data_IF_044593438966
#
_entry.id   IF_044593438966
#
_cell.length_a   1.000
_cell.length_b   1.000
_cell.length_c   1.000
_cell.angle_alpha   90.00
_cell.angle_beta   90.00
_cell.angle_gamma   90.00
#
_symmetry.space_group_name_H-M   'P 1'
#
loop_
_entity.id
_entity.type
_entity.pdbx_description
1 polymer ?
#
# COMPACT_ATOMS: atom_id res chain seq x y z
N UNK A 1 -7.11 -58.42 18.78
CA UNK A 1 -6.22 -57.53 19.50
C UNK A 1 -5.24 -56.05 18.36
N UNK A 2 -4.67 -57.28 17.16
CA UNK A 2 -3.88 -56.12 16.16
C UNK A 2 -5.41 -55.13 15.29
N UNK A 3 -6.17 -55.32 14.80
CA UNK A 3 -7.10 -54.40 14.41
C UNK A 3 -7.67 -53.61 15.07
N UNK A 4 -8.26 -53.53 16.09
CA UNK A 4 -8.17 -52.66 17.03
C UNK A 4 -7.33 -51.24 16.94
N UNK A 5 -6.33 -52.13 17.71
CA UNK A 5 -5.13 -51.18 17.73
C UNK A 5 -4.69 -50.24 16.48
N UNK A 6 -4.73 -50.68 15.33
CA UNK A 6 -4.72 -49.87 14.01
C UNK A 6 -6.05 -49.00 13.82
N UNK A 7 -7.44 -49.41 13.89
CA UNK A 7 -8.15 -48.70 14.53
C UNK A 7 -8.05 -47.50 15.33
N UNK A 8 -7.56 -47.18 16.27
CA UNK A 8 -7.10 -46.09 17.30
C UNK A 8 -5.72 -45.54 16.97
N UNK A 9 -4.92 -46.09 16.15
CA UNK A 9 -3.70 -45.14 15.57
C UNK A 9 -4.20 -44.46 14.47
N UNK A 10 -5.67 -44.88 13.64
CA UNK A 10 -6.25 -44.06 12.33
C UNK A 10 -6.73 -42.86 13.11
N UNK A 11 -7.69 -43.14 13.95
CA UNK A 11 -8.66 -42.44 14.27
C UNK A 11 -8.06 -41.24 15.35
N UNK A 12 -6.76 -41.36 15.63
CA UNK A 12 -5.77 -40.89 16.81
C UNK A 12 -4.98 -39.17 15.57
N UNK A 13 -4.51 -40.22 14.77
CA UNK A 13 -3.95 -39.52 13.23
C UNK A 13 -5.27 -38.43 12.55
N UNK A 14 -6.37 -38.74 12.67
CA UNK A 14 -7.32 -37.87 11.84
C UNK A 14 -7.45 -36.89 13.28
N UNK A 15 -7.62 -37.06 14.28
CA UNK A 15 -7.95 -35.60 15.23
C UNK A 15 -6.90 -34.37 15.22
N UNK A 16 -5.41 -35.32 15.04
CA UNK A 16 -4.36 -34.45 14.78
C UNK A 16 -4.91 -33.68 13.70
N UNK A 17 -4.89 -34.03 12.67
CA UNK A 17 -5.03 -33.39 11.53
C UNK A 17 -5.98 -32.09 11.36
N UNK A 18 -7.07 -32.81 12.14
CA UNK A 18 -8.57 -32.03 12.61
C UNK A 18 -7.87 -30.24 12.75
N UNK A 19 -6.86 -30.10 14.01
CA UNK A 19 -6.58 -29.02 14.13
C UNK A 19 -5.83 -28.03 13.95
N UNK A 20 -5.19 -28.23 12.57
CA UNK A 20 -5.10 -27.38 11.93
C UNK A 20 -6.62 -26.05 11.45
N UNK A 21 -6.70 -25.55 11.96
CA UNK A 21 -7.53 -24.48 12.34
C UNK A 21 -7.17 -23.12 11.46
N UNK A 22 -8.03 -22.64 10.47
CA UNK A 22 -7.52 -22.25 9.74
C UNK A 22 -7.44 -20.67 10.31
N UNK A 23 -6.17 -20.07 10.55
CA UNK A 23 -6.18 -19.26 11.31
C UNK A 23 -6.41 -18.32 10.63
N UNK A 24 -8.08 -17.93 10.55
CA UNK A 24 -8.95 -16.13 10.18
C UNK A 24 -7.46 -15.05 10.61
N UNK A 25 -6.46 -14.79 9.10
CA UNK A 25 -6.18 -13.62 9.10
C UNK A 25 -6.11 -12.63 9.45
N UNK A 26 -6.27 -11.70 10.64
CA UNK A 26 -7.29 -10.86 10.95
C UNK A 26 -6.58 -10.04 9.83
N UNK A 27 -7.59 -8.93 8.79
CA UNK A 27 -7.00 -7.76 7.87
C UNK A 27 -7.62 -6.53 8.76
N UNK A 28 -7.15 -5.70 8.18
CA UNK A 28 -6.95 -4.14 8.67
C UNK A 28 -7.42 -2.94 7.04
N UNK A 29 -7.38 -2.10 7.50
CA UNK A 29 -7.96 -1.31 6.05
C UNK A 29 -6.80 0.37 6.33
N UNK A 30 -6.63 0.74 5.40
CA UNK A 30 -5.92 1.93 5.46
C UNK A 30 -6.77 2.78 4.79
N UNK A 31 -7.14 4.17 5.29
CA UNK A 31 -7.20 5.30 4.35
C UNK A 31 -6.31 6.21 4.25
N UNK A 32 -6.34 6.89 3.21
CA UNK A 32 -5.13 7.66 2.35
C UNK A 32 -6.06 8.76 2.36
N UNK A 33 -5.56 10.01 2.60
CA UNK A 33 -6.08 11.59 2.60
C UNK A 33 -5.07 12.33 1.39
N UNK A 34 -5.15 12.99 0.98
CA UNK A 34 -4.32 13.97 -0.19
C UNK A 34 -4.86 15.26 -0.21
N UNK A 35 -4.69 16.10 0.26
CA UNK A 35 -5.32 17.56 -0.09
C UNK A 35 -4.13 18.54 -0.26
N UNK A 36 -5.05 19.93 -0.77
CA UNK A 36 -4.33 20.91 -1.17
C UNK A 36 -3.30 20.62 -2.71
N UNK A 37 -4.20 19.82 -3.34
CA UNK A 37 -4.15 19.63 -5.24
C UNK A 37 -4.15 21.23 -5.71
N UNK A 38 -2.84 21.32 -6.68
CA UNK A 38 -2.90 22.42 -7.02
C UNK A 38 -4.13 22.89 -8.14
N UNK A 39 -4.60 21.68 -8.79
CA UNK A 39 -6.08 21.99 -9.52
C UNK A 39 -6.85 20.31 -9.53
N UNK A 40 -7.97 20.44 -10.44
CA UNK A 40 -8.60 19.38 -10.40
C UNK A 40 -8.81 18.35 -11.68
N UNK A 41 -7.82 18.80 -12.20
CA UNK A 41 -7.49 18.13 -13.67
C UNK A 41 -7.00 16.25 -13.24
N UNK A 42 -7.50 15.59 -14.43
CA UNK A 42 -6.82 13.98 -13.86
C UNK A 42 -7.55 13.38 -12.53
N UNK A 43 -6.94 12.96 -11.92
CA UNK A 43 -7.07 11.89 -11.26
C UNK A 43 -6.05 11.86 -9.91
N UNK A 44 -6.32 11.19 -8.99
CA UNK A 44 -4.66 11.10 -7.92
C UNK A 44 -4.50 9.37 -8.16
N UNK A 45 -2.99 8.89 -8.24
CA UNK A 45 -3.19 7.17 -8.30
C UNK A 45 -2.55 7.14 -6.66
N UNK A 46 -2.79 6.40 -5.84
CA UNK A 46 -2.66 5.82 -4.53
C UNK A 46 -1.48 4.15 -5.20
N UNK A 47 -0.42 4.42 -4.69
CA UNK A 47 0.36 3.27 -4.83
C UNK A 47 0.91 2.86 -3.56
N UNK A 48 0.94 1.50 -2.59
CA UNK A 48 0.94 1.19 -1.94
C UNK A 48 2.04 -0.22 -1.73
N UNK A 49 2.88 -0.39 -1.02
CA UNK A 49 4.44 -0.87 -1.01
C UNK A 49 4.40 -1.79 0.30
N UNK A 50 4.79 -2.98 0.46
CA UNK A 50 4.72 -3.68 1.33
C UNK A 50 6.63 -4.26 1.85
N UNK A 51 7.24 -4.07 0.33
CA UNK A 51 8.54 -4.71 0.44
C UNK A 51 9.40 -3.67 0.58
N UNK A 52 10.71 -3.99 1.34
CA UNK A 52 11.91 -3.06 1.07
C UNK A 52 12.48 -2.77 -0.49
N UNK A 53 12.55 -3.91 -1.06
CA UNK A 53 12.90 -3.86 -2.68
C UNK A 53 12.07 -3.36 -3.73
N UNK A 54 10.90 -2.73 -2.95
CA UNK A 54 9.70 -2.04 -3.75
C UNK A 54 10.14 -0.59 -4.57
N UNK A 55 10.70 -0.05 -3.68
CA UNK A 55 11.31 1.35 -4.00
C UNK A 55 12.75 1.18 -4.34
N UNK A 56 13.07 2.66 -5.10
CA UNK A 56 12.24 3.38 -6.12
C UNK A 56 11.27 2.88 -6.96
N UNK A 57 10.29 2.99 -7.31
CA UNK A 57 9.18 2.49 -8.35
C UNK A 57 9.35 3.55 -9.66
N UNK A 58 10.09 3.78 -10.38
CA UNK A 58 9.70 5.08 -11.23
C UNK A 58 8.73 4.63 -12.36
N UNK A 59 8.48 3.33 -12.40
CA UNK A 59 7.11 2.77 -13.38
C UNK A 59 6.11 2.33 -12.80
N UNK A 60 5.86 2.65 -11.62
CA UNK A 60 4.78 1.79 -10.65
C UNK A 60 4.76 0.52 -11.62
N UNK A 61 5.20 -0.51 -10.99
CA UNK A 61 5.23 -1.70 -11.25
C UNK A 61 5.21 -2.55 -10.04
N UNK A 62 5.71 -2.31 -8.99
CA UNK A 62 6.37 -3.37 -7.76
C UNK A 62 5.59 -2.50 -6.71
N UNK A 63 4.36 -2.26 -6.89
CA UNK A 63 3.44 -2.32 -5.93
C UNK A 63 2.44 -3.12 -5.66
N UNK A 64 2.23 -3.34 -4.15
CA UNK A 64 1.44 -4.50 -3.62
C UNK A 64 -0.20 -4.22 -3.54
N UNK A 65 -0.83 -2.65 -3.65
CA UNK A 65 -1.84 -2.40 -4.25
C UNK A 65 -1.79 -1.18 -4.91
N UNK A 66 -2.81 -1.08 -5.81
CA UNK A 66 -3.24 0.31 -6.43
C UNK A 66 -4.32 1.07 -6.71
N UNK A 67 -5.00 2.16 -6.08
CA UNK A 67 -6.16 2.78 -6.39
C UNK A 67 -6.12 3.98 -6.67
N UNK A 68 -7.23 4.19 -7.81
CA UNK A 68 -7.39 5.43 -8.49
C UNK A 68 -8.36 6.39 -7.57
N UNK A 69 -8.44 7.78 -6.94
CA UNK A 69 -9.13 8.35 -6.12
C UNK A 69 -9.38 9.87 -7.19
N UNK A 70 -11.16 10.19 -7.11
CA UNK A 70 -11.59 11.30 -7.73
C UNK A 70 -11.04 12.24 -6.87
N UNK A 71 -10.71 13.58 -7.84
CA UNK A 71 -10.61 15.10 -7.04
C UNK A 71 -11.67 15.70 -6.99
N UNK A 72 -11.96 15.71 -5.67
CA UNK A 72 -13.72 16.63 -4.69
C UNK A 72 -12.76 17.55 -4.27
N UNK A 73 -12.97 19.16 -4.29
CA UNK A 73 -12.86 19.99 -3.77
C UNK A 73 -11.14 20.19 -3.84
N UNK A 74 -10.00 19.79 -4.00
CA UNK A 74 -8.70 20.18 -4.36
C UNK A 74 -7.96 18.88 -3.28
N UNK A 75 -9.09 17.65 -3.10
CA UNK A 75 -8.79 16.60 -2.12
C UNK A 75 -8.90 15.34 -3.08
N UNK A 76 -8.44 13.90 -2.27
CA UNK A 76 -8.90 12.88 -2.88
C UNK A 76 -8.71 11.69 -1.58
N UNK A 77 -9.27 10.83 -1.61
CA UNK A 77 -9.27 9.94 -0.27
C UNK A 77 -9.95 8.19 -0.95
N UNK A 78 -9.28 7.66 -0.69
CA UNK A 78 -8.94 5.99 -0.76
C UNK A 78 -9.10 5.08 0.09
N UNK A 79 -9.51 4.29 0.31
CA UNK A 79 -9.23 2.96 1.30
C UNK A 79 -8.80 2.01 0.62
N UNK A 80 -7.93 1.24 1.06
CA UNK A 80 -6.98 -0.36 0.90
C UNK A 80 -7.67 -0.93 1.90
N UNK A 81 -8.61 -1.81 1.25
CA UNK A 81 -8.99 -2.86 2.03
C UNK A 81 -8.44 -4.55 2.55
N UNK A 82 -8.66 -5.29 3.49
CA UNK A 82 -7.97 -6.74 3.71
C UNK A 82 -6.91 -6.23 3.36
N UNK A 83 -6.21 -5.29 4.44
CA UNK A 83 -4.67 -5.26 4.84
C UNK A 83 -4.18 -6.12 5.40
N UNK A 84 -3.39 -7.26 5.19
CA UNK A 84 -2.60 -8.02 6.17
C UNK A 84 -2.13 -6.35 7.16
N UNK A 85 -1.63 -6.89 8.69
CA UNK A 85 -1.26 -6.45 9.39
C UNK A 85 0.49 -6.55 8.42
N UNK A 86 1.00 -4.96 9.41
CA UNK A 86 2.69 -4.53 8.14
C UNK A 86 2.97 -3.30 8.46
N UNK A 87 4.19 -3.45 7.94
CA UNK A 87 4.64 -2.27 7.26
C UNK A 87 4.04 -1.84 5.75
N UNK A 88 3.92 -0.56 5.38
CA UNK A 88 3.71 -0.07 3.86
C UNK A 88 4.13 1.68 4.15
N UNK A 89 4.65 1.70 2.94
CA UNK A 89 4.81 2.55 1.76
C UNK A 89 3.55 3.46 1.05
N UNK A 90 2.71 4.28 1.12
CA UNK A 90 2.19 5.01 0.47
C UNK A 90 3.07 5.98 -0.72
N UNK A 91 2.74 5.72 -1.90
CA UNK A 91 3.34 6.58 -3.17
C UNK A 91 1.89 7.40 -3.64
N UNK A 92 1.88 8.77 -3.88
CA UNK A 92 0.47 9.09 -4.42
C UNK A 92 1.62 9.76 -5.85
N UNK A 93 0.31 9.94 -6.95
CA UNK A 93 0.73 10.87 -8.22
C UNK A 93 -0.33 11.73 -8.51
N UNK A 94 -0.40 13.01 -8.32
CA UNK A 94 -2.19 13.83 -9.16
C UNK A 94 -1.42 13.75 -10.57
N UNK A 95 -2.05 12.85 -10.85
CA UNK A 95 -2.08 12.01 -12.83
C UNK A 95 -2.87 13.52 -13.41
N UNK A 96 -2.43 14.64 -13.89
CA UNK A 96 -3.19 15.53 -14.73
C UNK A 96 -3.44 15.25 -15.76
N UNK A 97 -2.84 14.52 -16.74
CA UNK A 97 -3.37 14.12 -17.75
C UNK A 97 -4.03 12.72 -17.80
N UNK A 98 -4.09 11.63 -16.80
CA UNK A 98 -4.54 10.79 -16.66
C UNK A 98 -3.79 9.77 -17.44
N UNK A 99 -2.22 9.61 -17.75
CA UNK A 99 -1.72 8.69 -18.41
C UNK A 99 -0.87 7.41 -17.87
N UNK A 100 -1.22 7.79 -16.29
CA UNK A 100 -0.91 6.57 -15.47
C UNK A 100 0.40 6.31 -15.05
N UNK A 101 1.61 7.48 -15.98
CA UNK A 101 2.76 7.52 -15.29
C UNK A 101 3.49 9.08 -14.88
N UNK A 102 4.17 8.93 -13.71
CA UNK A 102 4.90 10.07 -14.22
C UNK A 102 5.41 11.19 -14.68
N UNK A 103 5.05 11.96 -15.30
CA UNK A 103 5.78 12.91 -16.26
C UNK A 103 6.67 13.20 -15.87
N UNK A 104 7.97 13.06 -16.08
CA UNK A 104 9.29 13.83 -16.14
C UNK A 104 9.39 14.86 -16.88
N UNK A 105 9.63 16.29 -16.32
CA UNK A 105 10.41 17.11 -16.87
C UNK A 105 11.50 16.62 -17.24
N UNK A 106 12.51 17.54 -17.72
CA UNK A 106 13.77 17.23 -18.28
C UNK A 106 14.62 17.30 -17.25
N UNK A 107 14.34 17.74 -15.91
CA UNK A 107 15.31 17.25 -14.65
C UNK A 107 14.22 16.75 -13.77
N UNK A 108 13.13 17.25 -13.08
CA UNK A 108 11.92 17.09 -12.46
C UNK A 108 10.50 16.76 -12.42
N UNK A 109 9.82 15.69 -11.47
CA UNK A 109 8.27 15.74 -12.03
C UNK A 109 7.56 16.68 -12.77
N UNK A 110 6.80 17.19 -13.50
CA UNK A 110 6.31 17.77 -13.65
C UNK A 110 4.65 17.76 -13.27
N UNK A 111 4.31 16.71 -12.40
CA UNK A 111 3.18 16.29 -11.69
C UNK A 111 3.64 16.19 -10.68
N UNK A 112 2.37 16.37 -9.51
CA UNK A 112 2.70 16.35 -8.17
C UNK A 112 2.57 14.98 -7.79
N UNK A 113 3.71 14.39 -6.93
CA UNK A 113 3.98 13.30 -6.00
C UNK A 113 4.24 13.45 -4.86
N UNK A 114 3.85 12.56 -4.11
CA UNK A 114 4.19 12.60 -2.95
C UNK A 114 4.24 10.96 -1.89
N UNK A 115 5.01 10.84 -0.86
CA UNK A 115 5.31 9.70 0.04
C UNK A 115 5.19 9.73 1.62
N UNK A 116 4.38 8.69 2.14
CA UNK A 116 4.23 8.52 3.01
C UNK A 116 5.66 9.18 4.27
N UNK A 117 5.19 9.97 5.25
CA UNK A 117 6.24 10.49 5.83
C UNK A 117 7.35 11.62 5.12
N UNK A 118 7.12 11.81 4.06
CA UNK A 118 7.59 12.78 3.74
C UNK A 118 7.28 13.80 3.29
N UNK A 119 7.82 15.11 3.66
CA UNK A 119 7.69 16.99 3.74
C UNK A 119 7.70 17.47 1.99
N UNK A 120 9.26 16.79 1.57
CA UNK A 120 9.75 17.62 0.29
C UNK A 120 10.62 16.23 0.14
N UNK A 121 10.84 16.29 -1.26
CA UNK A 121 11.77 15.38 -2.05
C UNK A 121 12.84 16.29 -3.01
N UNK A 122 13.85 15.28 -2.96
CA UNK A 122 14.86 15.79 -3.48
C UNK A 122 16.32 15.53 -3.84
N UNK A 123 17.41 15.63 -4.85
CA UNK A 123 18.65 14.56 -5.13
C UNK A 123 19.01 14.06 -3.64
N UNK A 124 19.13 15.05 -2.56
CA UNK A 124 19.70 14.34 -1.09
C UNK A 124 19.00 13.86 0.00
N UNK A 125 16.98 13.86 -0.48
CA UNK A 125 15.94 13.33 -0.06
C UNK A 125 15.49 12.20 -0.53
N UNK A 126 15.95 11.42 -0.97
CA UNK A 126 14.93 10.03 -1.84
C UNK A 126 14.18 9.56 -0.83
N UNK A 127 12.86 9.07 -1.52
CA UNK A 127 12.01 8.25 -0.86
C UNK A 127 13.01 6.76 -0.80
N UNK A 128 12.93 6.13 0.07
CA UNK A 128 12.88 4.54 0.65
C UNK A 128 12.16 4.41 1.29
N UNK A 129 12.10 2.42 1.14
CA UNK A 129 10.89 2.59 2.02
C UNK A 129 11.43 2.26 3.45
N UNK A 130 12.45 2.39 3.79
CA UNK A 130 13.36 2.58 5.61
C UNK A 130 12.36 3.89 5.71
N UNK A 131 12.41 5.10 4.91
CA UNK A 131 12.43 6.39 5.52
C UNK A 131 11.24 6.69 5.11
N UNK A 132 10.22 5.93 4.16
CA UNK A 132 8.76 6.13 3.80
C UNK A 132 7.56 5.09 4.71
N UNK A 133 8.55 4.08 5.41
CA UNK A 133 7.29 3.09 5.89
C UNK A 133 6.88 3.70 6.96
N UNK A 134 5.54 2.81 7.58
CA UNK A 134 4.81 3.04 8.54
C UNK A 134 4.15 1.63 8.91
N UNK A 135 3.85 1.24 10.19
CA UNK A 135 3.01 0.04 10.68
C UNK A 135 1.28 0.63 11.17
N UNK A 136 0.79 -0.42 10.19
CA UNK A 136 -0.77 -0.68 10.11
C UNK A 136 -0.54 -1.97 10.85
N UNK A 137 -1.08 -2.12 12.22
CA UNK A 137 -1.10 -2.59 13.32
C UNK A 137 -3.09 -3.29 13.51
N UNK A 138 -3.90 -2.61 12.60
CA UNK A 138 -5.16 -2.25 12.67
C UNK A 138 -5.54 -1.52 11.61
N UNK A 139 -6.74 -1.09 11.35
CA UNK A 139 -7.34 0.21 10.57
C UNK A 139 -6.36 1.79 11.09
N UNK A 140 -6.30 2.09 9.88
CA UNK A 140 -5.31 3.65 10.01
C UNK A 140 -6.15 4.42 9.01
N UNK A 141 -5.74 5.69 9.33
CA UNK A 141 -5.95 6.80 8.75
C UNK A 141 -4.98 7.62 8.54
N UNK A 142 -4.56 7.89 7.40
CA UNK A 142 -2.82 8.58 7.62
C UNK A 142 -3.45 9.95 6.48
N UNK A 143 -2.37 11.00 6.10
CA UNK A 143 -2.99 11.68 5.19
C UNK A 143 -0.91 12.30 4.72
N UNK A 144 -1.47 11.90 3.42
CA UNK A 144 -0.22 12.29 2.81
C UNK A 144 -0.09 13.77 2.14
N UNK A 145 1.07 14.40 2.26
CA UNK A 145 1.43 15.45 1.47
C UNK A 145 1.84 15.15 0.17
N UNK A 146 1.13 16.24 -1.13
CA UNK A 146 1.22 16.95 -2.57
C UNK A 146 2.50 17.32 -2.41
N UNK A 147 3.72 17.06 -3.45
CA UNK A 147 4.62 18.13 -3.79
C UNK A 147 5.08 18.25 -5.28
N UNK A 148 4.71 19.93 -6.00
CA UNK A 148 5.16 19.94 -7.14
C UNK A 148 6.42 21.05 -6.82
N UNK A 149 7.25 20.12 -7.40
CA UNK A 149 8.60 20.53 -8.22
C UNK A 149 8.58 21.30 -9.52
#
# INVERSE_FOLDING_TARGET
MNKIIKIFKSLLVIVLLSSFGFQKQETCSLTVDVSELRNSKGTVQFALYNREDALPDEHYKKYFKKLTGKIVNGASTVTFENLPEGKYVVNILHDENNDGKIKRGIILPKEGIGFSNFQSIGISNRPTFSKASFSVPGDKKIKVNIIYL
#
